data_IF_207355693310
#
_entry.id   IF_207355693310
#
_cell.length_a   1.000
_cell.length_b   1.000
_cell.length_c   1.000
_cell.angle_alpha   90.00
_cell.angle_beta   90.00
_cell.angle_gamma   90.00
#
_symmetry.space_group_name_H-M   'P 1'
#
loop_
_entity.id
_entity.type
_entity.pdbx_description
1 polymer ?
#
# COMPACT_ATOMS: atom_id res chain seq x y z
N UNK A 1 -21.62 -40.91 -16.70
CA UNK A 1 -22.06 -39.33 -17.13
C UNK A 1 -21.48 -38.82 -16.35
N UNK A 2 -20.37 -37.97 -16.83
CA UNK A 2 -20.20 -36.77 -15.92
C UNK A 2 -21.72 -35.44 -15.87
N UNK A 3 -21.62 -34.84 -15.00
CA UNK A 3 -22.97 -34.27 -14.52
C UNK A 3 -22.20 -32.66 -14.43
N UNK A 4 -22.61 -31.78 -14.51
CA UNK A 4 -22.39 -30.12 -14.27
C UNK A 4 -22.22 -30.26 -12.60
N UNK A 5 -21.15 -29.01 -13.01
CA UNK A 5 -20.91 -28.77 -11.02
C UNK A 5 -21.72 -27.96 -10.60
N UNK A 6 -22.06 -28.05 -9.23
CA UNK A 6 -23.26 -26.98 -8.90
C UNK A 6 -22.55 -25.92 -8.79
N UNK A 7 -23.18 -24.60 -8.53
CA UNK A 7 -22.81 -23.21 -7.63
C UNK A 7 -21.90 -23.52 -6.65
N UNK A 8 -20.62 -23.17 -6.74
CA UNK A 8 -19.60 -23.42 -5.18
C UNK A 8 -20.51 -22.61 -4.16
N UNK A 9 -19.75 -22.64 -3.09
CA UNK A 9 -19.81 -21.41 -1.56
C UNK A 9 -18.93 -21.80 -0.43
N UNK A 10 -18.44 -20.62 -0.45
CA UNK A 10 -16.97 -20.34 0.47
C UNK A 10 -17.48 -20.46 1.54
N UNK A 11 -17.02 -21.94 2.46
CA UNK A 11 -17.02 -22.08 4.11
C UNK A 11 -15.75 -21.54 4.90
N UNK A 12 -15.90 -21.02 5.84
CA UNK A 12 -15.03 -20.48 6.34
C UNK A 12 -14.51 -21.07 8.02
N UNK A 13 -13.35 -21.34 8.46
CA UNK A 13 -12.90 -22.19 8.95
C UNK A 13 -11.44 -21.49 10.11
N UNK A 14 -11.90 -21.46 11.26
CA UNK A 14 -12.95 -21.77 12.13
C UNK A 14 -14.13 -20.59 12.04
N UNK A 15 -15.22 -21.33 12.62
CA UNK A 15 -16.60 -20.66 12.53
C UNK A 15 -16.08 -18.87 13.33
N UNK A 16 -15.04 -19.04 14.11
CA UNK A 16 -14.93 -17.45 14.83
C UNK A 16 -13.45 -16.95 14.39
N UNK A 17 -13.10 -17.47 13.05
CA UNK A 17 -12.25 -16.57 12.28
C UNK A 17 -12.75 -14.93 11.85
N UNK A 18 -11.62 -14.23 12.65
CA UNK A 18 -12.41 -12.49 12.41
C UNK A 18 -11.13 -11.84 12.45
N UNK A 19 -11.05 -10.44 12.29
CA UNK A 19 -9.87 -9.72 12.74
C UNK A 19 -8.73 -10.12 13.64
N UNK A 20 -8.88 -10.75 14.75
CA UNK A 20 -7.87 -11.32 15.83
C UNK A 20 -7.47 -12.36 15.42
N UNK A 21 -7.99 -13.38 14.48
CA UNK A 21 -7.33 -14.53 14.16
C UNK A 21 -5.95 -14.39 13.31
N UNK A 22 -4.99 -15.69 13.38
CA UNK A 22 -3.71 -15.41 13.09
C UNK A 22 -3.94 -15.85 11.05
N UNK A 23 -4.54 -17.01 11.39
CA UNK A 23 -5.12 -17.43 9.83
C UNK A 23 -6.26 -18.35 9.90
N UNK A 24 -7.43 -18.37 8.54
CA UNK A 24 -8.31 -19.10 8.79
C UNK A 24 -8.15 -19.92 6.87
N UNK A 25 -9.13 -21.09 7.51
CA UNK A 25 -9.54 -21.56 6.05
C UNK A 25 -10.68 -21.60 5.62
N UNK A 26 -10.39 -21.20 4.29
CA UNK A 26 -11.35 -21.28 3.38
C UNK A 26 -11.49 -22.32 2.24
N UNK A 27 -12.95 -22.86 2.27
CA UNK A 27 -13.62 -24.21 1.81
C UNK A 27 -14.43 -23.74 0.60
N UNK A 28 -14.12 -24.58 -0.84
CA UNK A 28 -15.08 -24.15 -1.85
C UNK A 28 -15.82 -25.59 -1.65
N UNK A 29 -17.31 -25.19 -1.09
CA UNK A 29 -18.22 -26.39 -0.99
C UNK A 29 -19.28 -26.36 -2.04
N UNK A 30 -19.49 -27.89 -2.52
CA UNK A 30 -21.03 -28.02 -3.50
C UNK A 30 -20.47 -29.70 -3.28
N UNK A 31 -22.05 -30.39 -3.67
CA UNK A 31 -21.92 -31.81 -3.97
C UNK A 31 -21.26 -31.96 -5.06
N UNK A 32 -20.04 -33.04 -5.36
CA UNK A 32 -19.28 -32.94 -6.57
C UNK A 32 -19.96 -34.56 -7.13
N UNK A 33 -20.20 -35.08 -5.92
CA UNK A 33 -20.35 -36.89 -6.25
C UNK A 33 -20.84 -37.57 -7.71
N UNK A 34 -21.03 -36.41 -8.26
CA UNK A 34 -22.08 -36.63 -9.58
C UNK A 34 -20.88 -36.29 -10.23
N UNK A 35 -20.16 -34.97 -10.74
CA UNK A 35 -19.17 -34.35 -11.48
C UNK A 35 -18.07 -34.04 -11.65
N UNK A 36 -17.64 -35.28 -10.59
CA UNK A 36 -16.12 -35.59 -10.56
C UNK A 36 -15.79 -35.28 -12.28
N UNK A 37 -14.32 -35.76 -12.84
CA UNK A 37 -13.37 -34.85 -11.96
C UNK A 37 -13.29 -33.29 -12.00
N UNK A 38 -13.30 -32.77 -10.87
CA UNK A 38 -13.71 -31.28 -10.41
C UNK A 38 -11.94 -30.43 -10.27
N UNK A 39 -11.74 -29.90 -10.86
CA UNK A 39 -10.71 -29.15 -10.33
C UNK A 39 -11.30 -27.23 -9.56
N UNK A 40 -9.96 -26.95 -8.66
CA UNK A 40 -10.48 -25.96 -8.29
C UNK A 40 -9.95 -24.58 -8.41
N UNK A 41 -10.35 -23.68 -8.44
CA UNK A 41 -9.57 -21.93 -8.62
C UNK A 41 -10.02 -20.94 -7.59
N UNK A 42 -8.84 -20.34 -7.11
CA UNK A 42 -9.46 -18.88 -6.19
C UNK A 42 -8.98 -17.38 -6.61
N UNK A 43 -9.96 -16.83 -6.48
CA UNK A 43 -9.73 -15.18 -6.90
C UNK A 43 -9.70 -14.32 -5.90
N UNK A 44 -8.92 -13.49 -5.82
CA UNK A 44 -8.66 -12.65 -4.64
C UNK A 44 -9.08 -11.50 -5.81
N UNK A 45 -10.11 -10.47 -5.07
CA UNK A 45 -10.50 -9.53 -5.53
C UNK A 45 -10.75 -9.63 -6.94
N UNK A 46 -10.01 -8.63 -7.73
CA UNK A 46 -9.84 -8.36 -9.59
C UNK A 46 -8.96 -9.20 -10.32
N UNK A 47 -7.99 -9.95 -9.35
CA UNK A 47 -7.52 -10.71 -9.98
C UNK A 47 -7.54 -12.01 -10.64
N UNK A 48 -6.18 -12.42 -11.57
CA UNK A 48 -6.94 -13.50 -11.67
C UNK A 48 -7.05 -14.73 -11.28
N UNK A 49 -7.86 -16.25 -11.61
CA UNK A 49 -7.92 -17.41 -11.34
C UNK A 49 -6.74 -17.98 -10.74
N UNK A 50 -6.62 -18.61 -9.76
CA UNK A 50 -5.42 -19.65 -9.44
C UNK A 50 -6.08 -20.69 -9.09
N UNK A 51 -5.51 -21.87 -9.58
CA UNK A 51 -5.44 -23.11 -9.38
C UNK A 51 -5.49 -23.62 -8.10
N UNK A 52 -5.52 -24.41 -7.68
CA UNK A 52 -5.39 -24.99 -5.91
C UNK A 52 -6.65 -25.99 -5.73
N UNK A 53 -6.04 -26.17 -4.85
CA UNK A 53 -6.72 -27.06 -3.44
C UNK A 53 -8.24 -27.01 -3.48
N UNK A 54 -9.37 -27.58 -2.99
CA UNK A 54 -10.66 -27.59 -2.38
C UNK A 54 -10.94 -26.35 -1.04
N UNK A 55 -9.61 -26.55 -0.38
CA UNK A 55 -9.39 -25.25 0.61
C UNK A 55 -7.78 -24.73 0.08
N UNK A 56 -8.15 -23.25 0.92
CA UNK A 56 -6.70 -22.50 1.14
C UNK A 56 -6.40 -21.65 2.54
N UNK A 57 -5.59 -21.60 2.84
CA UNK A 57 -4.95 -20.80 3.71
C UNK A 57 -4.83 -19.93 3.93
N UNK A 58 -6.01 -18.30 4.18
CA UNK A 58 -5.46 -17.26 4.30
C UNK A 58 -5.44 -16.99 5.93
N UNK A 59 -4.09 -16.21 5.51
CA UNK A 59 -3.08 -15.58 7.26
C UNK A 59 -3.30 -13.83 7.44
N UNK A 60 -3.74 -13.90 8.48
CA UNK A 60 -3.29 -12.37 8.68
C UNK A 60 -2.89 -11.00 8.44
N UNK A 61 -2.08 -10.88 7.04
CA UNK A 61 -0.72 -10.43 6.75
C UNK A 61 -1.21 -8.87 6.08
N UNK A 62 -0.27 -7.77 5.78
CA UNK A 62 -0.58 -6.84 5.11
C UNK A 62 -1.31 -6.87 3.78
N UNK A 63 -0.84 -7.63 3.26
CA UNK A 63 -1.22 -8.44 2.00
C UNK A 63 -2.79 -8.71 1.93
N UNK A 64 -2.56 -9.83 2.67
CA UNK A 64 -4.10 -9.99 2.91
C UNK A 64 -5.17 -9.32 3.46
N UNK A 65 -4.63 -8.34 4.38
CA UNK A 65 -5.74 -7.24 4.87
C UNK A 65 -6.18 -6.17 3.90
N UNK A 66 -5.13 -5.80 2.91
CA UNK A 66 -5.33 -5.28 1.43
C UNK A 66 -6.70 -6.10 0.36
N UNK A 67 -7.03 -7.21 0.34
CA UNK A 67 -7.51 -8.06 0.12
C UNK A 67 -9.08 -7.63 0.15
N UNK A 68 -9.88 -7.45 -0.21
CA UNK A 68 -11.42 -7.12 -0.11
C UNK A 68 -12.66 -8.74 0.35
N UNK A 69 -12.06 -9.40 -0.90
CA UNK A 69 -13.01 -10.37 -1.06
C UNK A 69 -12.37 -11.50 -1.88
N UNK A 70 -12.87 -12.75 -1.83
CA UNK A 70 -12.73 -13.98 -2.29
C UNK A 70 -13.35 -14.73 -2.94
N UNK A 71 -13.18 -15.32 -4.12
CA UNK A 71 -14.20 -15.96 -4.76
C UNK A 71 -13.64 -17.54 -5.37
N UNK A 72 -14.46 -18.57 -5.03
CA UNK A 72 -14.05 -19.92 -5.86
C UNK A 72 -14.58 -19.93 -6.73
N UNK A 73 -14.40 -21.42 -7.89
CA UNK A 73 -14.54 -21.35 -9.11
C UNK A 73 -14.28 -23.12 -8.95
N UNK A 74 -15.60 -24.31 -9.51
CA UNK A 74 -15.72 -25.52 -9.64
C UNK A 74 -15.45 -25.55 -11.28
N UNK A 75 -14.63 -26.26 -11.88
CA UNK A 75 -14.71 -26.47 -13.21
C UNK A 75 -14.15 -28.05 -13.32
N UNK A 76 -15.15 -28.56 -14.25
CA UNK A 76 -15.20 -29.83 -14.92
C UNK A 76 -15.01 -29.86 -16.26
N UNK A 77 -15.35 -30.95 -17.33
CA UNK A 77 -15.17 -30.73 -18.95
C UNK A 77 -16.51 -30.82 -19.22
N UNK A 78 -17.52 -30.70 -18.48
CA UNK A 78 -19.02 -30.22 -18.40
C UNK A 78 -19.48 -29.07 -18.55
N UNK A 79 -18.98 -28.21 -17.46
CA UNK A 79 -19.27 -27.14 -17.06
C UNK A 79 -18.44 -26.30 -15.71
N UNK A 80 -18.07 -24.96 -15.68
CA UNK A 80 -17.61 -24.15 -14.58
C UNK A 80 -18.47 -23.23 -14.05
N UNK A 81 -18.58 -22.93 -13.01
CA UNK A 81 -19.69 -22.25 -11.95
C UNK A 81 -18.74 -22.10 -10.81
N UNK A 82 -18.74 -20.55 -10.32
CA UNK A 82 -18.30 -19.65 -9.70
C UNK A 82 -19.33 -19.45 -8.40
N UNK A 83 -18.82 -19.23 -7.13
CA UNK A 83 -19.01 -18.73 -6.24
C UNK A 83 -19.55 -17.41 -5.93
N UNK A 84 -20.13 -17.12 -5.46
CA UNK A 84 -20.51 -15.44 -4.55
C UNK A 84 -19.20 -15.12 -3.87
N UNK A 85 -19.02 -13.63 -4.32
CA UNK A 85 -18.04 -13.24 -3.63
C UNK A 85 -18.15 -13.23 -1.72
N UNK A 86 -17.10 -13.47 -1.61
CA UNK A 86 -16.95 -13.31 0.17
C UNK A 86 -15.66 -12.58 1.06
N UNK A 87 -16.57 -11.62 1.85
CA UNK A 87 -15.83 -10.43 2.84
C UNK A 87 -14.22 -11.34 3.12
N UNK A 88 -13.26 -11.05 3.07
CA UNK A 88 -12.35 -11.01 3.57
C UNK A 88 -12.75 -10.02 5.29
N UNK A 89 -12.17 -11.21 6.43
CA UNK A 89 -12.71 -11.39 7.86
C UNK A 89 -11.42 -10.66 7.91
N UNK A 90 -10.35 -10.28 7.39
CA UNK A 90 -9.11 -9.65 7.73
C UNK A 90 -9.22 -8.28 6.78
N UNK A 91 -9.91 -7.79 5.96
CA UNK A 91 -9.85 -6.91 5.39
C UNK A 91 -9.96 -5.50 6.36
N UNK A 92 -9.04 -4.48 6.08
CA UNK A 92 -8.45 -3.40 7.15
C UNK A 92 -8.72 -2.03 5.73
N UNK A 93 -10.14 -1.56 5.88
CA UNK A 93 -9.89 -0.26 5.31
C UNK A 93 -8.60 0.73 5.51
N UNK A 94 -7.29 0.71 4.60
CA UNK A 94 -6.23 1.57 5.13
C UNK A 94 -6.54 3.17 4.25
N UNK A 95 -6.75 3.39 5.38
CA UNK A 95 -6.65 4.82 4.95
C UNK A 95 -5.43 5.17 4.71
N UNK A 96 -4.54 5.16 3.21
CA UNK A 96 -3.16 4.85 3.39
C UNK A 96 -2.84 5.99 3.68
N UNK A 97 -2.55 6.28 4.77
CA UNK A 97 -1.31 7.42 5.46
C UNK A 97 0.19 7.09 4.49
N UNK A 98 -0.35 6.76 3.24
CA UNK A 98 0.26 7.61 2.27
C UNK A 98 1.24 8.66 2.35
N UNK A 99 2.67 8.55 3.33
CA UNK A 99 3.36 9.97 3.35
C UNK A 99 3.32 10.03 2.23
N UNK A 100 2.31 11.62 2.28
CA UNK A 100 2.21 11.63 0.53
C UNK A 100 3.00 12.01 0.09
N UNK A 101 3.98 11.98 -1.10
CA UNK A 101 5.31 12.61 -1.50
C UNK A 101 5.46 13.56 -1.71
N UNK A 102 4.03 14.05 -2.09
CA UNK A 102 3.86 15.60 -1.75
C UNK A 102 4.12 16.41 -0.60
N UNK A 103 3.74 15.60 0.63
CA UNK A 103 4.25 16.07 1.76
C UNK A 103 5.99 16.18 2.44
N UNK A 104 6.62 15.12 1.21
CA UNK A 104 7.91 15.17 1.55
C UNK A 104 8.44 16.54 0.53
N UNK A 105 7.96 16.05 -0.50
CA UNK A 105 8.36 17.68 -1.26
C UNK A 105 7.85 19.13 -0.93
N UNK A 106 7.19 19.04 -0.56
CA UNK A 106 6.43 20.34 0.05
C UNK A 106 7.39 20.64 0.95
N UNK A 107 7.74 19.84 2.55
CA UNK A 107 8.86 19.72 3.13
C UNK A 107 10.25 20.16 2.55
N UNK A 108 10.76 20.11 1.62
CA UNK A 108 12.13 19.94 0.90
C UNK A 108 12.01 21.27 0.35
N UNK A 109 10.89 21.62 -0.54
CA UNK A 109 10.94 23.30 -0.97
C UNK A 109 10.71 24.30 -0.17
N UNK A 110 9.91 23.86 1.37
CA UNK A 110 10.16 24.86 2.43
C UNK A 110 11.78 25.23 2.71
N UNK A 111 12.50 23.99 2.71
CA UNK A 111 14.02 23.98 3.43
C UNK A 111 14.84 25.03 2.51
N UNK A 112 14.40 24.69 1.55
CA UNK A 112 15.61 25.15 0.05
C UNK A 112 15.14 26.64 0.29
N UNK A 113 13.78 26.98 0.40
CA UNK A 113 13.42 28.15 0.45
C UNK A 113 14.50 29.22 1.70
N UNK A 114 14.12 28.64 2.91
CA UNK A 114 14.50 28.99 4.11
C UNK A 114 15.92 29.79 3.59
N UNK A 115 16.97 27.97 3.19
CA UNK A 115 18.35 28.23 3.38
C UNK A 115 18.46 29.50 1.93
N UNK A 116 18.14 29.30 1.12
CA UNK A 116 17.83 30.61 -0.02
C UNK A 116 18.07 31.91 0.47
N UNK A 117 17.06 32.35 1.79
CA UNK A 117 16.73 33.74 2.04
C UNK A 117 18.35 34.11 2.76
N UNK A 118 18.38 33.23 4.11
CA UNK A 118 20.08 33.12 4.99
C UNK A 118 21.21 34.13 4.47
N UNK A 119 21.26 33.02 2.87
CA UNK A 119 22.19 33.51 2.04
C UNK A 119 22.37 34.15 1.82
N UNK A 120 20.94 34.74 1.15
CA UNK A 120 20.21 36.83 0.54
C UNK A 120 20.82 37.59 1.91
N UNK A 121 20.68 37.22 2.91
CA UNK A 121 21.12 38.02 3.92
C UNK A 121 22.17 37.67 4.57
N UNK A 122 22.87 37.03 4.75
CA UNK A 122 24.51 37.02 4.53
C UNK A 122 25.12 37.50 3.55
N UNK A 123 24.72 37.67 2.22
CA UNK A 123 25.57 38.22 1.20
C UNK A 123 25.05 39.73 1.23
N UNK A 124 23.84 39.98 1.64
CA UNK A 124 23.87 41.63 2.01
C UNK A 124 24.45 42.03 2.77
N UNK A 125 24.80 41.54 4.06
CA UNK A 125 25.45 42.20 4.79
C UNK A 125 26.96 42.43 4.97
N UNK A 126 27.36 40.98 4.42
CA UNK A 126 28.77 40.93 4.04
C UNK A 126 28.99 42.40 2.73
N UNK A 127 28.13 42.49 2.04
CA UNK A 127 28.34 43.32 1.08
C UNK A 127 28.64 45.08 1.42
N UNK A 128 27.07 44.89 2.58
CA UNK A 128 27.24 46.96 2.95
C UNK A 128 28.37 46.34 3.66
N UNK A 129 29.14 45.57 4.47
CA UNK A 129 30.40 45.72 5.56
C UNK A 129 31.33 46.09 4.23
N UNK A 130 31.83 45.31 3.06
CA UNK A 130 32.56 46.00 2.08
C UNK A 130 32.52 47.58 1.35
N UNK A 131 31.17 47.78 1.12
CA UNK A 131 30.73 49.28 0.90
C UNK A 131 31.30 50.35 2.02
N UNK A 132 30.78 49.51 3.42
CA UNK A 132 31.10 50.56 4.42
C UNK A 132 32.41 50.99 5.08
N UNK A 133 33.55 50.60 3.89
CA UNK A 133 35.19 50.69 4.49
C UNK A 133 35.29 52.19 3.99
N UNK A 134 35.81 53.16 4.45
CA UNK A 134 36.24 54.27 3.66
C UNK A 134 37.68 54.72 3.92
N UNK A 135 38.09 54.36 2.15
CA UNK A 135 39.38 54.47 1.77
C UNK A 135 39.45 56.14 2.10
N UNK A 136 40.40 56.93 3.00
CA UNK A 136 41.47 57.63 2.61
C UNK A 136 40.85 58.81 4.10
N UNK A 137 41.96 58.80 4.57
CA UNK A 137 42.00 59.91 5.24
C UNK A 137 44.15 60.18 4.91
N UNK A 138 44.31 61.04 4.39
CA UNK A 138 45.49 61.40 4.01
C UNK A 138 46.10 62.26 5.00
N UNK A 139 47.36 61.62 5.51
CA UNK A 139 48.53 62.57 6.17
C UNK A 139 48.19 64.07 7.05
N UNK A 140 49.02 64.40 7.74
CA UNK A 140 49.61 65.70 8.46
C UNK A 140 49.47 66.59 9.24
N UNK A 141 49.66 66.20 10.54
CA UNK A 141 50.32 67.14 11.49
C UNK A 141 51.05 66.53 12.52
N UNK A 142 52.50 67.20 12.72
CA UNK A 142 53.62 66.94 13.11
C UNK A 142 54.21 67.66 14.58
N UNK A 143 55.06 67.62 15.08
CA UNK A 143 55.89 67.26 16.05
C UNK A 143 55.53 68.09 17.31
N UNK A 144 56.55 67.59 18.50
CA UNK A 144 56.50 67.84 20.21
C UNK A 144 56.03 67.29 20.74
N UNK A 145 56.49 66.41 21.86
CA UNK A 145 57.99 66.42 22.67
C UNK A 145 58.41 65.68 22.85
#
# INVERSE_FOLDING_TARGET
MIQKVPKPEISVQPLMCSSGSDSCTLTCEGNVTKAEPVTYSWKMEEEDWKESGKSIIISNTEKTQSVKTFSCQMKNPVSEEESETRSNPFFLKTISKSRSWVDVFLTVLKVLGIISLVWAVVYLVWRNREAACPCGVLRVQQDLF
#
